data_IF_849238310422
#
_entry.id   IF_849238310422
#
_cell.length_a   1.000
_cell.length_b   1.000
_cell.length_c   1.000
_cell.angle_alpha   90.00
_cell.angle_beta   90.00
_cell.angle_gamma   90.00
#
_symmetry.space_group_name_H-M   'P 1'
#
loop_
_entity.id
_entity.type
_entity.pdbx_description
1 polymer ?
#
# COMPACT_ATOMS: atom_id res chain seq x y z
N UNK A 1 1.44 28.83 3.90
CA UNK A 1 2.92 28.72 4.70
C UNK A 1 2.72 28.22 6.16
N UNK A 2 1.64 28.56 7.01
CA UNK A 2 1.65 28.12 8.33
C UNK A 2 0.47 26.63 8.24
N UNK A 3 -0.01 26.42 7.53
CA UNK A 3 -1.29 25.24 7.69
C UNK A 3 0.14 23.84 7.84
N UNK A 4 0.81 23.85 6.52
CA UNK A 4 1.93 22.84 6.85
C UNK A 4 2.67 22.29 8.09
N UNK A 5 2.97 23.88 8.11
CA UNK A 5 3.59 23.32 9.82
C UNK A 5 2.37 23.14 10.94
N UNK A 6 1.48 23.48 10.86
CA UNK A 6 0.58 22.93 11.57
C UNK A 6 0.52 21.44 11.78
N UNK A 7 0.19 20.95 10.75
CA UNK A 7 -0.61 19.97 10.10
C UNK A 7 0.70 18.74 10.41
N UNK A 8 2.21 19.34 9.93
CA UNK A 8 3.30 18.69 10.29
C UNK A 8 3.32 18.50 11.49
N UNK A 9 3.08 19.12 13.10
CA UNK A 9 3.29 18.95 14.22
C UNK A 9 2.15 18.63 14.80
N UNK A 10 0.68 18.52 14.20
CA UNK A 10 -0.08 17.98 14.55
C UNK A 10 -0.52 16.46 15.00
N UNK A 11 -0.52 16.25 16.68
CA UNK A 11 -0.44 15.04 17.41
C UNK A 11 -0.99 13.55 17.05
N UNK A 12 -2.40 14.22 15.74
CA UNK A 12 -3.21 13.59 15.94
C UNK A 12 -2.65 12.64 13.93
N UNK A 13 -2.15 13.90 13.26
CA UNK A 13 -1.21 12.78 12.32
C UNK A 13 -0.25 11.94 12.57
N UNK A 14 0.59 12.42 13.99
CA UNK A 14 2.20 11.76 14.07
C UNK A 14 1.29 10.35 14.84
N UNK A 15 0.24 10.25 15.55
CA UNK A 15 0.05 9.17 16.13
C UNK A 15 -0.84 8.29 14.30
N UNK A 16 -1.17 8.45 14.12
CA UNK A 16 -1.67 8.05 12.81
C UNK A 16 -0.68 7.59 12.25
N UNK A 17 0.86 8.32 11.81
CA UNK A 17 2.01 8.09 10.91
C UNK A 17 2.74 6.78 11.54
N UNK A 18 2.80 6.98 12.88
CA UNK A 18 3.45 5.74 14.01
C UNK A 18 2.33 4.59 13.86
N UNK A 19 1.26 4.65 14.54
CA UNK A 19 0.36 3.53 14.10
C UNK A 19 0.12 2.90 12.61
N UNK A 20 0.81 3.63 11.41
CA UNK A 20 0.25 2.91 10.47
C UNK A 20 1.63 2.39 9.90
N UNK A 21 2.91 2.78 10.56
CA UNK A 21 4.52 2.13 10.68
C UNK A 21 3.88 1.00 10.83
N UNK A 22 3.87 0.62 12.68
CA UNK A 22 3.50 -0.05 13.79
C UNK A 22 3.06 -1.05 12.70
N UNK A 23 1.48 -0.98 12.45
CA UNK A 23 0.47 -1.82 11.41
C UNK A 23 1.22 -2.67 10.37
N UNK A 24 2.44 -1.71 8.98
CA UNK A 24 2.75 -2.45 8.41
C UNK A 24 4.06 -3.20 8.50
N UNK A 25 4.77 -3.04 9.58
CA UNK A 25 5.58 -4.03 10.27
C UNK A 25 5.04 -5.17 10.50
N UNK A 26 3.96 -5.21 11.36
CA UNK A 26 3.56 -6.40 11.92
C UNK A 26 2.75 -7.23 11.03
N UNK A 27 2.09 -6.55 9.74
CA UNK A 27 1.64 -7.10 8.56
C UNK A 27 2.49 -8.23 7.61
N UNK A 28 3.24 -6.89 7.66
CA UNK A 28 4.72 -7.75 6.65
C UNK A 28 5.24 -8.89 7.53
N UNK A 29 5.58 -9.17 8.82
CA UNK A 29 6.22 -10.26 9.43
C UNK A 29 5.00 -11.05 9.71
N UNK A 30 3.55 -11.05 9.93
CA UNK A 30 2.75 -11.36 9.95
C UNK A 30 2.50 -12.34 8.54
N UNK A 31 2.36 -12.08 7.27
CA UNK A 31 2.78 -12.51 5.84
C UNK A 31 4.00 -13.17 5.98
N UNK A 32 5.12 -13.14 5.85
CA UNK A 32 5.88 -13.90 5.73
C UNK A 32 6.13 -15.35 7.11
N UNK A 33 5.96 -14.86 7.54
CA UNK A 33 5.04 -16.28 8.70
C UNK A 33 4.40 -17.50 8.39
N UNK A 34 3.31 -16.62 7.53
CA UNK A 34 2.37 -17.34 7.00
C UNK A 34 3.24 -17.86 5.54
N UNK A 35 3.82 -17.47 4.43
CA UNK A 35 4.21 -17.76 3.63
C UNK A 35 5.62 -18.93 3.71
N UNK A 36 6.01 -18.67 4.99
CA UNK A 36 7.05 -20.06 5.45
C UNK A 36 6.50 -21.13 5.73
N UNK A 37 5.22 -20.78 6.28
CA UNK A 37 4.43 -21.86 7.19
C UNK A 37 3.89 -22.62 5.66
N UNK A 38 3.24 -21.66 5.17
CA UNK A 38 2.53 -22.34 3.55
C UNK A 38 3.75 -23.16 2.91
N UNK A 39 4.80 -22.45 2.70
CA UNK A 39 6.22 -23.39 2.16
C UNK A 39 6.47 -24.38 2.58
N UNK A 40 6.59 -24.62 4.10
CA UNK A 40 6.79 -25.95 5.05
C UNK A 40 6.31 -26.55 4.43
N UNK A 41 4.95 -26.67 4.32
CA UNK A 41 3.52 -27.83 4.13
C UNK A 41 3.78 -28.22 2.95
N UNK A 42 4.39 -27.38 2.30
CA UNK A 42 4.17 -27.81 0.69
C UNK A 42 5.22 -28.76 0.03
N UNK A 43 6.23 -28.93 1.16
CA UNK A 43 7.07 -30.12 0.81
C UNK A 43 6.64 -31.26 0.72
N UNK A 44 5.86 -31.65 1.47
CA UNK A 44 5.40 -33.37 0.67
C UNK A 44 4.78 -33.13 -0.86
N UNK A 45 5.69 -33.52 -2.30
CA UNK A 45 5.12 -33.33 -2.70
C UNK A 45 4.10 -34.83 -3.54
N UNK A 46 2.39 -34.08 -3.26
CA UNK A 46 1.82 -35.06 -3.74
C UNK A 46 1.83 -34.71 -4.92
N UNK A 47 2.18 -36.03 -5.88
CA UNK A 47 1.68 -36.31 -7.66
C UNK A 47 0.71 -35.74 -7.51
N UNK A 48 0.07 -35.09 -7.54
CA UNK A 48 -1.17 -34.57 -7.99
C UNK A 48 -1.44 -33.00 -8.26
N UNK A 49 -1.26 -32.98 -9.61
CA UNK A 49 -1.72 -31.55 -9.95
C UNK A 49 -3.34 -31.33 -9.82
N UNK A 50 -4.05 -31.21 -8.88
CA UNK A 50 -5.01 -30.67 -9.04
C UNK A 50 -4.98 -29.48 -10.00
N UNK A 51 -5.80 -29.32 -10.98
CA UNK A 51 -5.67 -28.15 -11.55
C UNK A 51 -6.07 -26.51 -10.92
N UNK A 52 -6.75 -25.80 -11.32
CA UNK A 52 -7.29 -24.61 -10.95
C UNK A 52 -8.61 -25.06 -9.35
N UNK A 53 -8.37 -26.33 -9.19
CA UNK A 53 -9.50 -26.75 -8.13
C UNK A 53 -8.55 -26.37 -6.30
N UNK A 54 -7.96 -26.19 -6.23
CA UNK A 54 -6.95 -25.63 -4.87
C UNK A 54 -6.96 -24.34 -4.42
N UNK A 55 -6.40 -23.55 -5.33
CA UNK A 55 -6.37 -21.99 -5.21
C UNK A 55 -6.52 -21.00 -6.31
N UNK A 56 -7.35 -20.13 -6.58
CA UNK A 56 -6.97 -19.05 -7.27
C UNK A 56 -5.72 -18.55 -7.53
N UNK A 57 -5.02 -18.00 -9.01
CA UNK A 57 -3.94 -18.03 -9.34
C UNK A 57 -3.35 -16.69 -8.43
N UNK A 58 -4.26 -15.64 -8.00
CA UNK A 58 -4.31 -14.34 -7.26
C UNK A 58 -3.31 -15.22 -5.79
N UNK A 59 -4.58 -16.13 -5.28
CA UNK A 59 -3.73 -16.31 -3.89
C UNK A 59 -2.36 -16.75 -4.04
N UNK A 60 -2.15 -17.39 -5.11
CA UNK A 60 -0.50 -17.74 -5.08
C UNK A 60 0.51 -16.50 -5.02
N UNK A 61 -0.06 -15.28 -6.19
CA UNK A 61 0.94 -14.34 -6.00
C UNK A 61 1.06 -13.26 -4.98
N UNK A 62 -0.23 -13.57 -3.60
CA UNK A 62 0.12 -11.97 -2.92
C UNK A 62 1.96 -11.96 -1.98
N UNK A 63 2.15 -13.09 -1.75
CA UNK A 63 3.78 -12.81 -1.53
C UNK A 63 4.72 -11.60 -2.29
N UNK A 64 4.44 -12.08 -4.01
CA UNK A 64 4.61 -11.28 -4.77
C UNK A 64 4.44 -9.86 -4.84
N UNK A 65 3.32 -9.82 -4.90
CA UNK A 65 2.24 -8.52 -4.60
C UNK A 65 2.50 -7.86 -3.59
N UNK A 66 3.17 -8.52 -2.20
CA UNK A 66 3.52 -8.27 -1.14
C UNK A 66 4.36 -7.52 -1.18
N UNK A 67 6.03 -8.07 -1.51
CA UNK A 67 7.07 -7.81 -2.07
C UNK A 67 7.04 -6.58 -2.71
N UNK A 68 6.62 -6.21 -4.13
CA UNK A 68 6.16 -5.69 -4.89
C UNK A 68 5.92 -4.09 -4.15
N UNK A 69 4.84 -4.33 -3.26
CA UNK A 69 4.30 -2.82 -2.75
C UNK A 69 5.13 -2.52 -1.55
N UNK A 70 5.89 -3.50 -0.89
CA UNK A 70 6.79 -2.87 0.03
C UNK A 70 8.16 -2.30 -0.95
N UNK A 71 8.17 -2.77 -2.28
CA UNK A 71 9.99 -1.89 -3.19
C UNK A 71 9.11 -0.51 -3.16
N UNK A 72 7.45 -0.44 -3.73
CA UNK A 72 6.90 0.80 -3.98
C UNK A 72 7.13 2.11 -2.85
N UNK A 73 6.64 1.12 -1.79
CA UNK A 73 6.75 1.68 -0.46
C UNK A 73 8.01 2.38 0.01
N UNK A 74 8.94 1.61 -0.37
CA UNK A 74 10.23 1.96 -0.12
C UNK A 74 11.16 3.25 -0.97
N UNK A 75 10.42 3.48 -2.18
CA UNK A 75 10.65 4.47 -3.36
C UNK A 75 9.79 5.77 -2.62
N UNK A 76 8.19 5.18 -2.58
CA UNK A 76 7.64 6.31 -1.95
C UNK A 76 7.73 7.15 -0.70
N UNK A 77 8.30 5.88 -0.04
CA UNK A 77 9.01 6.72 1.79
C UNK A 77 10.39 7.85 1.31
N UNK A 78 11.37 7.36 0.19
CA UNK A 78 12.02 7.71 0.38
C UNK A 78 12.01 9.36 -0.65
N UNK A 79 11.42 9.40 -1.46
CA UNK A 79 10.81 10.32 -1.93
C UNK A 79 9.96 11.72 -1.40
N UNK A 80 9.29 11.58 -0.48
CA UNK A 80 8.09 12.19 0.08
C UNK A 80 8.35 12.40 1.35
N UNK A 81 8.55 10.90 2.26
CA UNK A 81 8.35 11.21 3.26
C UNK A 81 9.59 11.30 4.04
N UNK A 82 10.62 10.71 3.47
CA UNK A 82 12.11 11.25 3.72
C UNK A 82 12.85 12.60 4.18
N UNK A 83 12.45 13.28 2.72
CA UNK A 83 12.75 14.67 2.38
C UNK A 83 12.04 15.97 3.50
N UNK A 84 10.61 15.31 3.34
CA UNK A 84 9.63 16.02 4.73
C UNK A 84 10.58 15.97 5.74
N UNK A 85 10.05 14.72 6.37
CA UNK A 85 11.31 14.65 8.04
C UNK A 85 12.92 15.27 7.98
N UNK A 86 13.25 15.20 7.05
CA UNK A 86 14.79 15.77 6.72
C UNK A 86 14.65 17.51 7.62
N UNK A 87 13.90 17.99 6.22
CA UNK A 87 13.15 19.42 5.94
C UNK A 87 12.69 20.10 7.44
N UNK A 88 12.13 19.23 7.90
CA UNK A 88 11.32 19.84 9.50
C UNK A 88 12.24 19.57 11.03
N UNK A 89 13.30 18.16 10.86
CA UNK A 89 13.89 17.81 12.24
C UNK A 89 15.35 18.29 11.69
N UNK A 90 16.09 18.23 10.73
CA UNK A 90 17.65 18.86 10.43
C UNK A 90 17.90 20.33 10.50
N UNK A 91 17.19 20.41 9.31
CA UNK A 91 17.18 21.97 8.93
C UNK A 91 16.04 22.81 9.38
N UNK A 92 15.81 22.75 10.81
CA UNK A 92 15.10 23.64 11.94
C UNK A 92 13.89 24.38 11.35
N UNK A 93 12.61 23.78 10.67
CA UNK A 93 11.43 24.46 10.46
C UNK A 93 11.40 24.86 9.15
N UNK A 94 12.62 24.19 8.20
CA UNK A 94 12.92 24.98 6.89
C UNK A 94 11.76 24.63 6.03
N UNK A 95 11.06 25.74 4.77
CA UNK A 95 9.97 25.43 4.40
C UNK A 95 10.08 24.46 3.04
N UNK A 96 9.81 22.95 3.64
CA UNK A 96 9.53 22.01 2.84
C UNK A 96 8.53 22.19 1.43
N UNK A 97 8.45 22.55 0.18
CA UNK A 97 7.50 23.08 -0.59
C UNK A 97 7.25 21.50 -1.14
N UNK A 98 6.33 20.51 -0.41
CA UNK A 98 6.21 19.13 -1.28
C UNK A 98 5.27 19.54 -2.77
N UNK A 99 4.42 20.39 -2.99
CA UNK A 99 3.96 20.89 -3.86
C UNK A 99 4.82 20.69 -5.33
N UNK A 100 6.04 21.80 -5.20
CA UNK A 100 7.01 21.38 -5.99
C UNK A 100 7.48 20.26 -6.22
N UNK A 101 8.17 19.45 -5.22
CA UNK A 101 8.64 18.49 -4.97
C UNK A 101 7.85 17.04 -5.89
N UNK A 102 6.64 16.97 -5.79
CA UNK A 102 5.63 16.44 -6.28
C UNK A 102 5.72 16.92 -7.91
N UNK A 103 5.61 17.88 -8.24
CA UNK A 103 5.63 18.80 -9.38
C UNK A 103 7.18 17.85 -10.37
N UNK A 104 8.04 17.94 -9.54
CA UNK A 104 9.43 17.51 -10.11
C UNK A 104 9.51 16.13 -10.19
N UNK A 105 9.13 15.27 -8.80
CA UNK A 105 9.12 14.05 -9.26
C UNK A 105 8.56 13.17 -10.34
N UNK A 106 7.36 14.02 -10.46
CA UNK A 106 5.91 13.46 -11.18
C UNK A 106 6.37 13.60 -12.78
N UNK A 107 7.41 14.99 -12.81
CA UNK A 107 7.60 14.92 -14.73
C UNK A 107 8.68 13.77 -14.98
N UNK A 108 9.36 12.84 -14.41
CA UNK A 108 10.13 11.84 -14.83
C UNK A 108 9.07 10.57 -14.92
N UNK A 109 8.79 10.38 -16.49
CA UNK A 109 8.10 9.49 -17.17
C UNK A 109 8.02 7.66 -15.95
N UNK A 110 9.55 7.39 -16.29
CA UNK A 110 9.97 5.99 -15.38
C UNK A 110 9.41 6.06 -13.64
N UNK A 111 9.56 7.36 -13.20
CA UNK A 111 8.72 7.19 -11.55
C UNK A 111 7.39 7.07 -11.84
N UNK A 112 6.69 8.06 -12.87
CA UNK A 112 4.98 7.47 -13.15
C UNK A 112 4.85 5.75 -13.31
N UNK A 113 5.53 5.42 -14.14
CA UNK A 113 5.63 3.95 -14.25
C UNK A 113 5.78 3.06 -12.95
N UNK A 114 6.87 3.41 -12.26
CA UNK A 114 6.68 2.65 -10.96
C UNK A 114 5.53 2.84 -10.29
N UNK A 115 5.11 4.23 -10.05
CA UNK A 115 3.91 4.59 -9.18
C UNK A 115 2.76 3.67 -9.72
N UNK A 116 2.62 4.15 -11.05
CA UNK A 116 1.09 2.61 -11.71
C UNK A 116 0.97 1.46 -11.37
N UNK A 117 2.37 0.74 -11.88
CA UNK A 117 2.46 -0.22 -11.05
C UNK A 117 2.73 -0.96 -9.63
N UNK A 118 2.98 0.32 -8.89
CA UNK A 118 2.53 0.21 -7.37
C UNK A 118 0.94 0.19 -7.16
N UNK A 119 0.51 1.14 -7.17
CA UNK A 119 -0.87 1.02 -7.43
C UNK A 119 -1.75 0.38 -8.17
N UNK A 120 -1.54 -0.77 -9.34
CA UNK A 120 -1.70 -1.97 -9.90
C UNK A 120 -1.50 -2.66 -8.52
N UNK A 121 -0.60 -3.15 -8.06
CA UNK A 121 -0.02 -4.12 -7.12
C UNK A 121 -1.01 -4.04 -5.87
N UNK A 122 -1.16 -2.80 -5.29
CA UNK A 122 -1.40 -2.32 -3.89
C UNK A 122 -3.31 -2.93 -4.23
N UNK A 123 -3.78 -2.31 -5.51
CA UNK A 123 -5.19 -2.65 -5.82
C UNK A 123 -5.48 -4.00 -5.27
N UNK A 124 -5.04 -4.60 -6.04
CA UNK A 124 -4.89 -6.14 -6.00
C UNK A 124 -4.71 -6.98 -4.54
N UNK A 125 -3.62 -6.49 -3.91
CA UNK A 125 -3.67 -6.90 -2.86
C UNK A 125 -4.49 -6.25 -1.90
N UNK A 126 -4.77 -5.44 -1.73
CA UNK A 126 -5.98 -4.49 -0.85
C UNK A 126 -7.07 -4.88 -1.08
N UNK A 127 -7.92 -5.55 -2.52
CA UNK A 127 -9.28 -6.55 -2.84
C UNK A 127 -9.54 -7.72 -1.83
N UNK A 128 -7.86 -8.13 -1.88
CA UNK A 128 -7.94 -9.71 -1.71
C UNK A 128 -7.32 -9.68 0.02
N UNK A 129 -6.32 -8.61 0.21
CA UNK A 129 -6.06 -8.43 2.06
C UNK A 129 -7.78 -8.25 2.53
N UNK A 130 -8.49 -7.34 2.26
CA UNK A 130 -9.47 -6.80 3.03
C UNK A 130 -10.60 -7.66 3.58
N UNK A 131 -10.84 -9.14 2.57
CA UNK A 131 -11.63 -9.92 2.99
C UNK A 131 -10.78 -11.18 3.55
N UNK A 132 -9.67 -11.35 3.83
CA UNK A 132 -8.77 -11.77 4.51
C UNK A 132 -9.02 -11.57 5.51
N UNK A 133 -8.61 -9.92 5.92
CA UNK A 133 -8.50 -9.47 7.44
C UNK A 133 -9.89 -10.05 8.16
N UNK A 134 -11.17 -9.70 7.46
CA UNK A 134 -12.13 -9.67 8.35
C UNK A 134 -12.29 -11.49 8.33
N UNK A 135 -11.82 -12.63 7.56
CA UNK A 135 -11.77 -13.98 7.95
C UNK A 135 -10.81 -14.15 9.24
N UNK A 136 -9.98 -13.18 9.56
CA UNK A 136 -8.74 -13.18 10.58
C UNK A 136 -9.65 -12.50 11.96
N UNK A 137 -10.43 -11.37 11.84
CA UNK A 137 -11.41 -11.20 12.57
C UNK A 137 -12.53 -11.57 12.90
N UNK A 138 -12.48 -13.35 12.79
CA UNK A 138 -13.72 -14.20 12.89
C UNK A 138 -14.91 -13.65 12.13
N UNK A 139 -15.02 -12.82 11.64
CA UNK A 139 -16.70 -11.78 10.88
C UNK A 139 -16.71 -13.17 9.48
N UNK A 140 -16.43 -14.13 9.48
CA UNK A 140 -16.74 -15.17 8.79
C UNK A 140 -18.47 -15.98 8.49
N UNK A 141 -19.77 -14.53 8.08
CA UNK A 141 -20.67 -15.31 8.07
C UNK A 141 -21.07 -15.34 6.44
N UNK A 142 -22.06 -16.32 5.94
CA UNK A 142 -22.73 -16.37 4.68
C UNK A 142 -23.34 -14.91 4.26
N UNK A 143 -24.06 -14.30 5.68
CA UNK A 143 -24.88 -13.23 5.39
C UNK A 143 -24.01 -12.10 4.73
N UNK A 144 -22.69 -12.10 5.95
CA UNK A 144 -21.68 -10.73 5.60
C UNK A 144 -20.91 -10.98 4.60
N UNK A 145 -20.32 -11.81 4.31
CA UNK A 145 -19.59 -12.17 3.30
C UNK A 145 -19.85 -11.61 1.84
N UNK A 146 -20.87 -11.42 1.05
CA UNK A 146 -20.98 -10.62 -0.01
C UNK A 146 -20.81 -8.95 0.58
N UNK A 147 -21.36 -8.99 1.41
CA UNK A 147 -21.09 -7.41 2.01
C UNK A 147 -20.14 -7.07 2.02
N UNK A 148 -19.34 -7.62 2.94
CA UNK A 148 -17.72 -7.93 3.18
C UNK A 148 -16.75 -7.19 1.82
N UNK A 149 -16.95 -8.29 0.58
CA UNK A 149 -16.23 -8.72 -0.61
C UNK A 149 -17.01 -7.22 -1.51
N UNK A 150 -17.94 -6.69 -1.42
CA UNK A 150 -18.26 -5.28 -2.61
C UNK A 150 -18.09 -4.03 -1.66
N UNK A 151 -18.00 -3.60 -0.43
CA UNK A 151 -17.23 -2.85 0.59
C UNK A 151 -15.70 -2.78 -0.24
N UNK A 152 -14.92 -3.95 0.13
CA UNK A 152 -13.61 -4.50 -0.28
C UNK A 152 -13.30 -3.75 -1.61
N UNK A 153 -14.20 -4.19 -2.72
CA UNK A 153 -14.22 -4.16 -3.81
C UNK A 153 -13.99 -2.58 -3.87
N UNK A 154 -15.63 -1.57 -3.70
CA UNK A 154 -15.54 -0.08 -3.52
C UNK A 154 -13.94 0.32 -2.82
N UNK A 155 -13.98 0.18 -1.74
CA UNK A 155 -12.62 0.58 -1.03
C UNK A 155 -11.33 0.26 -1.99
N UNK A 156 -11.28 -0.65 -2.75
CA UNK A 156 -10.16 -1.17 -3.07
C UNK A 156 -10.10 -0.03 -4.31
N UNK A 157 -11.69 0.52 -5.27
CA UNK A 157 -11.55 0.80 -6.09
C UNK A 157 -11.02 2.76 -5.92
N UNK A 158 -11.67 2.92 -4.99
CA UNK A 158 -11.73 4.53 -4.15
C UNK A 158 -9.73 4.96 -3.65
N UNK A 159 -9.13 4.11 -3.25
CA UNK A 159 -7.95 4.22 -2.59
C UNK A 159 -7.53 4.05 -3.74
N UNK A 160 -7.59 2.93 -4.95
CA UNK A 160 -6.65 3.27 -6.51
C UNK A 160 -6.63 4.58 -7.37
N UNK A 161 -7.73 4.91 -7.19
CA UNK A 161 -8.13 6.10 -7.86
C UNK A 161 -7.65 7.57 -7.01
N UNK A 162 -7.50 7.39 -6.01
CA UNK A 162 -7.16 8.43 -5.10
C UNK A 162 -5.64 8.34 -5.33
N UNK A 163 -5.25 7.60 -5.08
CA UNK A 163 -3.73 7.75 -5.57
C UNK A 163 -2.94 7.45 -6.52
N UNK A 164 -3.81 7.60 -7.95
CA UNK A 164 -3.39 7.07 -9.20
C UNK A 164 -3.19 8.73 -9.90
N UNK A 165 -4.49 9.40 -8.84
CA UNK A 165 -5.13 10.72 -9.34
C UNK A 165 -3.87 11.79 -9.44
N UNK A 166 -2.94 11.61 -8.18
CA UNK A 166 -2.13 12.74 -8.06
C UNK A 166 -0.79 12.58 -9.17
N UNK A 167 -0.41 11.49 -8.98
CA UNK A 167 0.90 11.22 -10.36
C UNK A 167 0.45 11.93 -11.21
N UNK A 168 -0.67 11.17 -11.87
CA UNK A 168 -1.78 11.84 -13.77
C UNK A 168 -1.37 13.37 -13.59
N UNK A 169 -2.09 13.91 -12.20
CA UNK A 169 -2.65 15.59 -12.20
C UNK A 169 -1.49 16.14 -12.15
N UNK A 170 -0.39 15.82 -11.96
CA UNK A 170 1.35 16.33 -11.91
C UNK A 170 1.75 15.99 -13.19
N UNK A 171 2.11 15.13 -13.99
CA UNK A 171 1.94 14.88 -15.20
C UNK A 171 1.73 15.44 -16.30
N UNK A 172 0.22 15.43 -16.10
CA UNK A 172 -0.31 16.37 -17.45
C UNK A 172 -0.37 17.39 -17.42
N UNK A 173 -0.15 18.09 -15.98
CA UNK A 173 0.04 19.37 -15.70
C UNK A 173 -2.08 20.06 -15.59
N UNK A 174 -2.63 19.24 -14.88
CA UNK A 174 -4.00 19.27 -14.43
C UNK A 174 -3.93 20.86 -13.47
N UNK A 175 -2.83 20.78 -12.56
CA UNK A 175 -2.73 21.80 -11.42
C UNK A 175 -1.47 22.67 -11.77
N UNK A 176 -2.02 23.89 -12.11
CA UNK A 176 -1.25 24.96 -12.88
C UNK A 176 -0.77 25.89 -11.23
#
# INVERSE_FOLDING_TARGET
MQLHIFLSHNWIIRFLEIGLFAGIIAHVIQGIMLERSNRSKRKIAFDVKPGNATSKWYSRSMGLLGVLILLFLIVHLSQFWYSTKVALYAEGDAEHNMYQQMKEVFQHEWVLLVYLIGVVALGWHLKHGFWSAFQTFGINSPKYNSLIKSVGMVYTIIICLAFISMPLAFYFKWLN
#
